data_IF_047273742002
#
_entry.id   IF_047273742002
#
_cell.length_a   1.000
_cell.length_b   1.000
_cell.length_c   1.000
_cell.angle_alpha   90.00
_cell.angle_beta   90.00
_cell.angle_gamma   90.00
#
_symmetry.space_group_name_H-M   'P 1'
#
loop_
_entity.id
_entity.type
_entity.pdbx_description
1 polymer ?
#
# COMPACT_ATOMS: atom_id res chain seq x y z
N UNK A 1 -18.86 1.69 19.15
CA UNK A 1 -19.50 1.35 18.17
C UNK A 1 -19.38 2.40 17.00
N UNK A 2 -18.22 3.61 16.07
CA UNK A 2 -18.47 4.23 15.63
C UNK A 2 -18.99 3.32 14.35
N UNK A 3 -20.22 3.44 13.79
CA UNK A 3 -21.12 3.14 13.12
C UNK A 3 -20.15 3.42 11.35
N UNK A 4 -20.34 2.20 10.00
CA UNK A 4 -20.03 2.98 9.37
C UNK A 4 -20.07 3.75 8.42
N UNK A 5 -19.60 5.48 9.11
CA UNK A 5 -20.01 6.53 8.83
C UNK A 5 -19.41 6.65 7.13
N UNK A 6 -20.16 5.95 6.21
CA UNK A 6 -20.25 6.62 5.06
C UNK A 6 -19.10 7.06 4.05
N UNK A 7 -18.08 5.56 4.27
CA UNK A 7 -16.98 5.35 2.93
C UNK A 7 -17.69 5.50 1.68
N UNK A 8 -17.73 6.73 1.08
CA UNK A 8 -18.30 6.83 -0.57
C UNK A 8 -17.22 5.76 -1.16
N UNK A 9 -17.45 4.77 -0.98
CA UNK A 9 -17.03 3.60 -2.55
C UNK A 9 -17.25 3.88 -3.83
N UNK A 10 -18.15 4.58 -3.96
CA UNK A 10 -18.56 4.11 -5.17
C UNK A 10 -17.82 5.64 -5.82
N UNK A 11 -17.73 6.93 -5.30
CA UNK A 11 -17.12 7.92 -5.34
C UNK A 11 -15.88 7.67 -5.17
N UNK A 12 -15.15 7.03 -4.74
CA UNK A 12 -13.73 6.76 -4.68
C UNK A 12 -13.23 5.83 -5.71
N UNK A 13 -14.08 4.64 -5.99
CA UNK A 13 -13.51 3.90 -7.41
C UNK A 13 -13.41 5.04 -8.49
N UNK A 14 -14.82 5.62 -8.43
CA UNK A 14 -14.75 6.12 -10.05
C UNK A 14 -13.47 7.09 -9.57
N UNK A 15 -13.49 7.88 -8.75
CA UNK A 15 -12.08 9.09 -8.58
C UNK A 15 -10.35 8.21 -8.87
N UNK A 16 -10.75 6.84 -9.10
CA UNK A 16 -9.63 6.14 -8.84
C UNK A 16 -9.74 5.93 -10.32
N UNK A 17 -10.68 5.65 -10.50
CA UNK A 17 -10.64 5.23 -12.28
C UNK A 17 -10.39 6.51 -13.05
N UNK A 18 -10.87 7.24 -12.91
CA UNK A 18 -10.36 8.55 -13.27
C UNK A 18 -9.31 9.36 -13.17
N UNK A 19 -8.44 8.49 -12.72
CA UNK A 19 -6.92 8.82 -12.03
C UNK A 19 -5.84 9.06 -13.54
N UNK A 20 -5.53 9.94 -13.55
CA UNK A 20 -4.34 10.35 -14.54
C UNK A 20 -2.72 10.65 -14.82
N UNK A 21 -2.40 10.42 -13.01
CA UNK A 21 -1.42 10.43 -12.54
C UNK A 21 -0.70 9.23 -13.39
N UNK A 22 0.17 8.46 -12.22
CA UNK A 22 1.38 7.11 -12.36
C UNK A 22 0.67 6.18 -12.58
N UNK A 23 0.64 5.24 -14.04
CA UNK A 23 0.67 3.61 -13.83
C UNK A 23 0.90 3.37 -12.57
N UNK A 24 2.62 3.87 -12.04
CA UNK A 24 3.21 2.95 -10.86
C UNK A 24 2.07 2.69 -9.60
N UNK A 25 1.28 3.76 -9.53
CA UNK A 25 0.88 4.42 -8.13
C UNK A 25 -0.53 4.06 -7.98
N UNK A 26 -1.39 4.03 -9.29
CA UNK A 26 -2.49 3.19 -9.46
C UNK A 26 -3.10 2.02 -9.40
N UNK A 27 -1.34 1.29 -9.77
CA UNK A 27 -1.25 -0.18 -9.41
C UNK A 27 -0.55 -0.50 -7.77
N UNK A 28 -0.23 0.61 -7.03
CA UNK A 28 0.20 0.65 -5.70
C UNK A 28 -1.50 0.80 -4.66
N UNK A 29 -2.07 1.51 -5.31
CA UNK A 29 -3.42 1.47 -4.72
C UNK A 29 -4.46 0.48 -5.05
N UNK A 30 -4.93 0.09 -5.98
CA UNK A 30 -5.08 -1.56 -6.39
C UNK A 30 -4.68 -2.79 -5.37
N UNK A 31 -3.23 -2.68 -5.33
CA UNK A 31 -2.79 -4.01 -4.38
C UNK A 31 -3.04 -3.71 -3.22
N UNK A 32 -3.01 -2.42 -2.65
CA UNK A 32 -3.53 -2.19 -1.11
C UNK A 32 -4.42 -2.68 -1.05
N UNK A 33 -5.74 -2.30 -1.77
CA UNK A 33 -7.05 -2.81 -1.58
C UNK A 33 -6.93 -4.32 -1.60
N UNK A 34 -6.33 -4.85 -2.42
CA UNK A 34 -6.25 -6.45 -2.28
C UNK A 34 -5.79 -7.20 -1.57
N UNK A 35 -5.07 -6.45 -1.03
CA UNK A 35 -3.69 -6.89 0.12
C UNK A 35 -4.24 -7.00 1.35
N UNK A 36 -5.09 -5.63 1.31
CA UNK A 36 -5.32 -4.88 3.00
C UNK A 36 -4.22 -4.32 4.14
N UNK A 37 -2.88 -4.90 3.46
CA UNK A 37 -1.38 -3.81 3.90
C UNK A 37 -1.60 -2.62 4.32
N UNK A 38 -1.20 -1.75 5.15
CA UNK A 38 -0.39 -0.75 5.12
C UNK A 38 0.18 -0.11 3.56
N UNK A 39 0.23 1.32 3.67
CA UNK A 39 1.09 2.16 2.81
C UNK A 39 2.62 1.89 3.06
N UNK A 40 2.92 2.01 4.42
CA UNK A 40 4.55 1.80 4.50
C UNK A 40 4.84 0.47 4.43
N UNK A 41 3.91 -0.88 4.95
CA UNK A 41 4.48 -1.94 4.19
C UNK A 41 4.60 -2.21 2.74
N UNK A 42 3.48 -1.82 1.80
CA UNK A 42 3.69 -1.86 0.31
C UNK A 42 4.85 -1.34 0.11
N UNK A 43 4.85 0.56 0.05
CA UNK A 43 6.28 0.83 -0.81
C UNK A 43 7.32 0.21 -0.31
N UNK A 44 7.54 -0.42 0.68
CA UNK A 44 9.11 -1.00 1.26
C UNK A 44 9.06 -2.04 0.43
N UNK A 45 8.00 -2.97 -0.62
CA UNK A 45 8.29 -4.50 -1.03
C UNK A 45 9.21 -4.40 -1.88
N UNK A 46 10.10 -5.62 -1.55
CA UNK A 46 11.32 -5.81 -2.16
C UNK A 46 10.81 -7.08 -2.99
N UNK A 47 11.12 -7.83 -4.42
CA UNK A 47 10.46 -8.13 -5.37
C UNK A 47 11.18 -9.35 -5.01
N UNK A 48 12.04 -9.64 -4.09
CA UNK A 48 12.81 -11.03 -3.30
C UNK A 48 11.86 -11.63 -2.98
N UNK A 49 10.82 -10.82 -1.79
CA UNK A 49 9.74 -10.93 -1.23
C UNK A 49 8.70 -12.07 -1.66
N UNK A 50 8.44 -12.06 -2.87
CA UNK A 50 6.98 -12.70 -3.61
C UNK A 50 7.37 -13.83 -4.62
N UNK A 51 6.71 -14.86 -3.65
CA UNK A 51 6.64 -16.05 -4.34
C UNK A 51 5.31 -16.68 -5.16
N UNK A 52 6.03 -16.14 -6.42
CA UNK A 52 4.65 -16.35 -7.65
C UNK A 52 4.10 -17.62 -7.93
N UNK A 53 4.49 -19.02 -7.73
CA UNK A 53 4.46 -20.19 -8.07
C UNK A 53 3.48 -20.11 -6.71
N UNK A 54 3.49 -20.16 -5.48
CA UNK A 54 2.76 -20.62 -4.41
C UNK A 54 2.06 -19.51 -4.10
N UNK A 55 1.84 -18.15 -4.97
CA UNK A 55 1.35 -17.26 -4.77
C UNK A 55 1.18 -16.21 -3.43
N UNK A 56 2.29 -16.37 -2.59
CA UNK A 56 2.66 -15.76 -1.56
C UNK A 56 3.41 -14.62 -1.76
N UNK A 57 3.29 -13.38 -0.98
CA UNK A 57 4.05 -12.34 -0.20
C UNK A 57 4.72 -12.77 0.76
N UNK A 58 5.98 -12.80 1.34
CA UNK A 58 6.52 -12.95 2.34
C UNK A 58 6.80 -11.65 3.22
N UNK A 59 6.47 -10.90 3.95
CA UNK A 59 6.45 -9.81 4.55
C UNK A 59 7.52 -10.13 5.83
N UNK A 60 8.76 -10.09 5.83
CA UNK A 60 9.84 -9.69 6.71
C UNK A 60 9.06 -9.10 8.42
N UNK A 61 9.45 -9.83 9.21
CA UNK A 61 9.23 -9.54 10.58
C UNK A 61 9.71 -8.04 11.23
N UNK A 62 10.63 -7.54 10.42
CA UNK A 62 11.30 -6.05 10.55
C UNK A 62 10.33 -5.41 10.19
N UNK A 63 9.44 -5.27 9.05
CA UNK A 63 8.51 -4.45 8.37
C UNK A 63 6.90 -4.72 8.64
N UNK A 64 6.45 -6.01 9.15
CA UNK A 64 5.77 -6.02 10.16
C UNK A 64 4.98 -5.40 10.95
N UNK A 65 3.81 -4.85 10.95
CA UNK A 65 3.83 -4.10 11.96
C UNK A 65 3.13 -5.19 13.37
N UNK A 66 3.01 -6.33 13.38
CA UNK A 66 2.78 -7.09 14.17
C UNK A 66 4.31 -7.66 14.82
N UNK A 67 6.00 -7.32 14.49
CA UNK A 67 7.08 -8.13 14.45
C UNK A 67 7.49 -9.60 14.36
N UNK A 68 6.59 -10.30 13.61
CA UNK A 68 6.50 -11.34 13.15
C UNK A 68 6.32 -11.56 11.20
N UNK A 69 6.76 -12.70 10.69
CA UNK A 69 6.97 -13.02 9.23
C UNK A 69 5.37 -12.78 9.27
N UNK A 70 5.08 -12.04 8.02
CA UNK A 70 3.38 -12.32 7.27
C UNK A 70 3.39 -12.76 6.47
N UNK A 71 2.71 -13.89 5.92
CA UNK A 71 2.64 -14.72 4.47
C UNK A 71 0.78 -13.96 4.01
N UNK A 72 1.06 -12.98 3.41
CA UNK A 72 0.37 -12.52 2.25
C UNK A 72 -0.47 -13.17 1.57
N UNK A 73 -1.74 -13.91 1.29
CA UNK A 73 -1.82 -14.56 -0.36
C UNK A 73 -2.26 -13.72 -1.20
N UNK A 74 -1.81 -13.67 -2.42
CA UNK A 74 -1.92 -12.93 -3.89
C UNK A 74 -2.80 -13.59 -4.67
N UNK A 75 -4.14 -13.27 -5.07
CA UNK A 75 -5.30 -13.25 -5.58
C UNK A 75 -4.15 -13.85 -7.41
N UNK A 76 -5.01 -13.96 -7.99
CA UNK A 76 -4.78 -14.15 -9.27
C UNK A 76 -4.55 -12.55 -10.10
N UNK A 77 -5.36 -12.00 -10.03
CA UNK A 77 -5.61 -10.36 -10.19
C UNK A 77 -4.27 -9.60 -9.67
N UNK A 78 -4.08 -10.15 -8.30
CA UNK A 78 -3.07 -9.25 -7.53
C UNK A 78 -1.66 -9.44 -8.19
N UNK A 79 -1.58 -10.94 -8.47
CA UNK A 79 -0.42 -11.33 -9.48
C UNK A 79 -0.41 -10.38 -10.61
N UNK A 80 -1.26 -10.96 -11.39
CA UNK A 80 -1.74 -10.09 -12.87
C UNK A 80 -0.76 -8.27 -12.70
N UNK A 81 -1.64 -7.76 -11.72
CA UNK A 81 -0.77 -6.16 -11.34
C UNK A 81 0.63 -6.00 -11.07
N UNK A 82 1.07 -7.13 -10.41
CA UNK A 82 2.23 -7.07 -9.75
C UNK A 82 3.34 -7.76 -11.10
N UNK A 83 2.81 -8.56 -12.15
CA UNK A 83 3.67 -8.46 -13.20
C UNK A 83 4.00 -7.47 -13.91
N UNK A 84 2.33 -6.74 -14.14
CA UNK A 84 2.57 -5.35 -14.75
C UNK A 84 3.03 -4.27 -13.92
N UNK A 85 3.35 -4.17 -12.86
CA UNK A 85 4.33 -3.37 -12.01
C UNK A 85 5.83 -3.46 -12.21
N UNK A 86 5.65 -4.85 -12.74
CA UNK A 86 7.03 -5.51 -13.03
C UNK A 86 7.70 -5.16 -14.45
N UNK A 87 6.86 -4.83 -15.04
CA UNK A 87 6.98 -4.39 -16.51
C UNK A 87 7.79 -2.87 -16.52
N UNK A 88 7.70 -2.16 -15.47
CA UNK A 88 7.31 -0.69 -14.97
C UNK A 88 9.12 -0.31 -14.07
N UNK A 89 8.96 -0.61 -13.34
CA UNK A 89 10.22 -0.93 -11.71
C UNK A 89 10.94 -2.25 -11.84
N UNK A 90 10.51 -3.36 -12.84
CA UNK A 90 11.05 -4.08 -12.41
C UNK A 90 13.25 -4.58 -12.43
N UNK A 91 13.13 -3.84 -12.66
CA UNK A 91 14.72 -3.07 -12.65
C UNK A 91 15.48 -3.04 -11.51
N UNK A 92 14.58 -2.32 -10.48
CA UNK A 92 15.32 -2.59 -9.40
C UNK A 92 14.60 -3.41 -7.95
N UNK A 93 15.43 -3.31 -6.92
CA UNK A 93 15.25 -4.03 -5.74
C UNK A 93 13.68 -3.82 -4.80
N UNK A 94 12.96 -2.96 -5.28
CA UNK A 94 11.60 -2.80 -4.34
C UNK A 94 10.86 -2.59 -5.88
N UNK A 95 9.62 -3.14 -5.34
CA UNK A 95 8.51 -2.62 -5.94
C UNK A 95 7.98 -1.37 -6.46
N UNK A 96 8.38 -0.23 -5.95
CA UNK A 96 8.09 0.89 -5.87
C UNK A 96 9.38 1.64 -5.44
N UNK A 97 10.57 1.84 -6.36
CA UNK A 97 11.96 2.43 -6.01
C UNK A 97 11.24 4.05 -5.77
N UNK A 98 12.73 4.87 -5.08
CA UNK A 98 12.40 6.50 -5.23
C UNK A 98 13.21 6.65 -6.83
N UNK A 99 12.81 7.60 -7.12
CA UNK A 99 12.65 8.42 -8.33
C UNK A 99 13.87 9.19 -8.21
N UNK A 100 14.68 9.59 -7.13
CA UNK A 100 16.13 10.00 -7.01
C UNK A 100 17.44 9.10 -6.44
N UNK A 101 17.07 8.06 -5.87
CA UNK A 101 17.58 7.21 -5.26
C UNK A 101 16.93 5.98 -5.22
N UNK A 102 17.29 5.23 -6.56
CA UNK A 102 16.56 3.82 -6.94
C UNK A 102 16.91 2.68 -5.94
N UNK A 103 18.28 2.96 -5.08
CA UNK A 103 18.28 1.68 -3.92
C UNK A 103 17.74 2.07 -2.86
N UNK A 104 16.73 2.58 -2.13
CA UNK A 104 15.84 3.39 -1.92
C UNK A 104 14.52 2.99 -2.14
N UNK A 105 13.14 2.87 -0.93
CA UNK A 105 11.92 2.49 -1.54
C UNK A 105 11.42 3.61 -1.72
N UNK A 106 10.12 3.91 -2.38
CA UNK A 106 9.55 5.32 -2.75
C UNK A 106 9.17 5.86 -1.58
N UNK A 107 8.99 7.37 -0.66
CA UNK A 107 8.82 8.33 -0.14
C UNK A 107 7.00 7.76 0.69
N UNK A 108 6.51 7.37 1.76
CA UNK A 108 5.15 7.95 1.94
C UNK A 108 3.57 8.48 1.23
N UNK A 109 4.52 9.82 1.42
CA UNK A 109 4.04 10.82 0.77
C UNK A 109 3.94 10.98 -1.01
N UNK A 110 4.70 9.81 -1.80
CA UNK A 110 4.46 9.74 -3.00
C UNK A 110 3.18 8.98 -3.68
N UNK A 111 2.80 7.62 -2.47
CA UNK A 111 1.48 7.09 -2.67
C UNK A 111 0.18 8.00 -1.57
N UNK A 112 0.82 8.64 -0.61
CA UNK A 112 -0.63 9.11 -0.52
C UNK A 112 -0.87 10.32 -1.42
N UNK A 113 -0.04 10.53 -2.41
CA UNK A 113 -0.59 11.89 -3.43
C UNK A 113 -1.62 11.35 -4.06
N UNK A 114 -1.67 10.51 -4.21
CA UNK A 114 -2.70 9.54 -5.17
C UNK A 114 -3.91 9.71 -4.57
N UNK A 115 -3.57 9.54 -3.47
CA UNK A 115 -5.13 9.99 -2.47
C UNK A 115 -5.56 11.26 -2.48
N UNK A 116 -5.04 12.09 -2.58
CA UNK A 116 -4.80 13.89 -2.29
C UNK A 116 -5.59 13.89 -3.94
N UNK A 117 -4.59 13.37 -4.78
CA UNK A 117 -4.74 14.30 -6.53
C UNK A 117 -6.55 13.68 -6.58
N UNK A 118 -6.91 12.40 -5.73
CA UNK A 118 -8.54 11.78 -6.24
C UNK A 118 -9.56 12.54 -5.26
N UNK A 119 -9.01 13.36 -4.57
CA UNK A 119 -9.82 13.83 -3.21
C UNK A 119 -10.04 13.46 -2.28
N UNK A 120 -9.25 12.68 -1.59
CA UNK A 120 -9.13 11.95 -0.15
C UNK A 120 -7.90 12.02 0.53
N UNK A 121 -7.60 12.68 0.62
CA UNK A 121 -6.05 13.12 0.57
C UNK A 121 -6.02 13.23 2.38
N UNK A 122 -6.89 13.48 3.18
CA UNK A 122 -6.86 13.13 4.52
C UNK A 122 -7.26 11.78 5.03
N UNK A 123 -7.00 10.43 4.44
CA UNK A 123 -7.91 9.77 4.60
C UNK A 123 -6.98 8.01 4.64
N UNK A 124 -6.36 7.88 5.69
CA UNK A 124 -6.13 6.38 5.96
C UNK A 124 -6.86 5.36 5.18
N UNK A 125 -5.99 4.80 3.70
CA UNK A 125 -7.10 4.23 2.81
C UNK A 125 -7.45 3.04 3.48
N UNK A 126 -6.11 2.30 4.39
CA UNK A 126 -6.64 1.11 4.79
C UNK A 126 -7.30 1.27 5.94
N UNK A 127 -7.37 2.19 7.01
CA UNK A 127 -8.44 2.15 8.24
C UNK A 127 -9.30 2.46 7.74
N UNK A 128 -9.96 3.10 6.21
CA UNK A 128 -11.22 3.53 6.53
C UNK A 128 -12.04 2.18 5.29
N UNK A 129 -10.94 1.85 4.59
CA UNK A 129 -11.67 0.30 3.91
C UNK A 129 -11.40 -0.94 4.55
N UNK A 130 -11.09 -1.00 5.81
CA UNK A 130 -10.70 -2.25 6.62
C UNK A 130 -10.82 -1.51 7.95
N UNK A 131 -11.74 -1.03 8.25
CA UNK A 131 -12.13 -0.69 10.08
C UNK A 131 -12.23 -1.47 11.20
N UNK A 132 -11.91 -3.12 11.31
CA UNK A 132 -11.93 -3.82 11.98
C UNK A 132 -10.58 -3.95 12.60
N UNK A 133 -9.54 -3.32 12.25
CA UNK A 133 -7.99 -3.32 13.35
C UNK A 133 -7.70 -2.12 13.96
N UNK A 134 -9.02 -1.52 14.43
CA UNK A 134 -8.25 0.11 15.44
C UNK A 134 -7.64 -0.56 16.65
N UNK A 135 -7.12 -1.77 16.69
CA UNK A 135 -5.98 -2.14 18.07
C UNK A 135 -4.68 -2.34 17.81
N UNK A 136 -3.95 -1.99 16.92
CA UNK A 136 -2.76 -1.78 16.65
C UNK A 136 -2.13 -0.55 15.91
N UNK A 137 -3.26 0.63 15.46
CA UNK A 137 -2.98 1.93 14.78
C UNK A 137 -2.52 2.62 16.19
N UNK A 138 -2.26 2.34 17.44
CA UNK A 138 -1.98 3.39 18.48
C UNK A 138 -0.45 3.40 18.86
N UNK A 139 0.27 2.23 18.31
CA UNK A 139 1.80 2.28 18.97
C UNK A 139 2.38 3.33 18.18
N UNK A 140 2.57 3.78 17.18
CA UNK A 140 3.93 4.05 16.49
C UNK A 140 3.32 5.75 16.09
N UNK A 141 2.54 6.56 16.30
CA UNK A 141 2.25 7.68 16.03
C UNK A 141 1.79 9.06 17.05
N UNK A 142 2.25 8.46 18.21
CA UNK A 142 2.33 9.88 19.31
C UNK A 142 3.94 9.45 20.08
N UNK A 143 4.92 10.23 18.82
CA UNK A 143 5.83 11.09 19.82
C UNK A 143 5.93 12.44 20.28
N UNK A 144 5.43 13.50 20.43
CA UNK A 144 5.45 14.50 20.73
C UNK A 144 7.09 15.21 20.37
N UNK A 145 6.86 15.88 19.49
CA UNK A 145 8.27 16.60 19.03
C UNK A 145 8.72 17.52 20.51
N UNK A 146 9.85 16.90 20.28
CA UNK A 146 10.66 17.15 21.85
C UNK A 146 11.19 18.67 21.13
N UNK A 147 10.85 19.52 21.80
CA UNK A 147 11.70 20.89 22.60
C UNK A 147 11.97 20.80 24.10
#
# INVERSE_FOLDING_TARGET
MPTLAQFDLVGFFTALLGYQGSEEKLLAIRLLIMTGVTVGELRAAAWTEFDFDEGLWIMPAERSNTGEVQYIPLSTQARDLIEELKKLTGFGMFLFPSRTAPQHPASEASLEKVLVDIGYGNKNLCAQLFPHDEKNTDRARCRPNSD
#
